data_IF_624831430530
#
_entry.id   IF_624831430530
#
_cell.length_a   1.000
_cell.length_b   1.000
_cell.length_c   1.000
_cell.angle_alpha   90.00
_cell.angle_beta   90.00
_cell.angle_gamma   90.00
#
_symmetry.space_group_name_H-M   'P 1'
#
loop_
_entity.id
_entity.type
_entity.pdbx_description
1 polymer ?
#
# COMPACT_ATOMS: atom_id res chain seq x y z
N UNK A 1 -16.63 -16.16 -3.00
CA UNK A 1 -15.38 -15.79 -2.03
C UNK A 1 -15.29 -14.34 -2.15
N UNK A 2 -15.35 -14.08 -1.34
CA UNK A 2 -14.57 -12.38 -1.54
C UNK A 2 -12.97 -11.97 -1.78
N UNK A 3 -12.18 -11.78 -2.24
CA UNK A 3 -10.85 -12.11 -2.48
C UNK A 3 -9.94 -10.91 -1.69
N UNK A 4 -8.87 -10.93 -1.27
CA UNK A 4 -7.86 -9.94 -0.72
C UNK A 4 -7.03 -9.75 -1.28
N UNK A 5 -6.57 -8.60 -1.62
CA UNK A 5 -5.24 -7.75 -2.56
C UNK A 5 -4.55 -7.42 -1.16
N UNK A 6 -3.02 -7.99 -0.79
CA UNK A 6 -1.90 -7.65 0.19
C UNK A 6 -1.58 -7.26 -0.59
N UNK A 7 -0.40 -6.28 -0.23
CA UNK A 7 1.00 -5.87 -0.26
C UNK A 7 1.93 -6.54 0.18
N UNK A 8 3.21 -6.15 -0.45
CA UNK A 8 4.50 -6.62 0.33
C UNK A 8 4.63 -6.31 1.64
N UNK A 9 4.88 -6.91 2.57
CA UNK A 9 5.06 -6.24 4.02
C UNK A 9 6.70 -5.82 4.12
N UNK A 10 7.66 -6.32 3.48
CA UNK A 10 8.77 -5.44 3.49
C UNK A 10 8.70 -4.41 2.35
N UNK A 11 9.11 -3.09 3.18
CA UNK A 11 9.14 -2.50 2.27
C UNK A 11 10.40 -1.52 1.18
N UNK A 12 11.19 -2.86 1.33
CA UNK A 12 12.57 -3.55 0.31
C UNK A 12 12.04 -4.28 -1.09
N UNK A 13 10.48 -4.65 -0.48
CA UNK A 13 9.82 -5.58 -1.82
C UNK A 13 9.14 -5.00 -2.59
N UNK A 14 8.71 -3.59 -2.17
CA UNK A 14 8.08 -2.36 -3.39
C UNK A 14 8.63 -2.18 -3.90
N UNK A 15 8.53 -1.76 -5.34
CA UNK A 15 9.32 -0.77 -6.60
C UNK A 15 10.39 0.03 -5.77
N UNK A 16 11.71 -0.08 -6.31
CA UNK A 16 12.55 0.98 -6.13
C UNK A 16 12.47 1.85 -6.75
N UNK A 17 11.83 2.11 -7.45
CA UNK A 17 11.63 2.96 -8.32
C UNK A 17 10.39 4.12 -8.04
N UNK A 18 9.94 3.44 -7.11
CA UNK A 18 8.19 3.79 -6.89
C UNK A 18 8.05 3.74 -5.14
N UNK A 19 9.26 3.67 -4.22
CA UNK A 19 9.02 2.84 -2.64
C UNK A 19 7.80 3.42 -1.86
N UNK A 20 7.32 4.35 -2.09
CA UNK A 20 6.30 5.23 -1.39
C UNK A 20 5.00 4.90 -2.23
N UNK A 21 5.12 3.71 -3.05
CA UNK A 21 3.43 3.86 -3.82
C UNK A 21 3.34 2.16 -4.00
N UNK A 22 2.41 1.74 -3.32
CA UNK A 22 1.63 0.41 -3.51
C UNK A 22 0.50 -0.06 -4.90
N UNK A 23 -0.56 0.82 -4.48
CA UNK A 23 -1.68 1.11 -5.48
C UNK A 23 -1.39 2.19 -6.17
N UNK A 24 -2.09 2.27 -6.91
CA UNK A 24 -2.32 3.64 -8.13
C UNK A 24 -3.36 3.19 -8.80
N UNK A 25 -4.31 3.83 -8.84
CA UNK A 25 -5.71 4.76 -9.71
C UNK A 25 -5.65 5.73 -10.52
N UNK A 26 -4.73 5.64 -11.77
CA UNK A 26 -4.79 6.74 -12.78
C UNK A 26 -5.80 6.83 -13.72
N UNK A 27 -6.26 8.40 -14.40
CA UNK A 27 -6.77 8.40 -15.57
C UNK A 27 -8.21 7.95 -15.33
N UNK A 28 -8.72 7.84 -14.19
CA UNK A 28 -9.72 7.14 -14.40
C UNK A 28 -10.83 8.27 -14.79
N UNK A 29 -12.12 7.23 -15.29
CA UNK A 29 -13.33 8.18 -16.04
C UNK A 29 -14.65 7.09 -15.60
N UNK A 30 -15.69 7.41 -14.95
CA UNK A 30 -16.89 6.31 -14.70
C UNK A 30 -16.28 5.37 -14.38
N UNK A 31 -15.29 5.05 -13.03
CA UNK A 31 -15.20 3.44 -12.68
C UNK A 31 -15.63 3.39 -11.25
N UNK A 32 -16.04 2.72 -11.11
CA UNK A 32 -16.61 2.48 -9.53
C UNK A 32 -16.22 0.98 -9.13
N UNK A 33 -15.86 1.23 -7.80
CA UNK A 33 -14.86 -0.15 -7.06
C UNK A 33 -15.89 -0.82 -6.32
N UNK A 34 -16.21 -1.90 -6.70
CA UNK A 34 -17.43 -2.94 -5.54
C UNK A 34 -16.79 -4.06 -5.20
N UNK A 35 -17.50 -4.52 -4.18
CA UNK A 35 -17.51 -6.12 -3.46
C UNK A 35 -16.70 -6.01 -2.27
N UNK A 36 -16.86 -6.97 -1.66
CA UNK A 36 -16.97 -7.46 -0.14
C UNK A 36 -15.09 -7.65 0.07
N UNK A 37 -14.71 -7.90 -1.28
CA UNK A 37 -12.89 -7.97 -0.48
C UNK A 37 -12.35 -6.98 0.31
N UNK A 38 -11.61 -7.58 0.47
CA UNK A 38 -10.46 -6.82 1.48
C UNK A 38 -8.88 -6.06 0.43
N UNK A 39 -8.80 -4.95 0.74
CA UNK A 39 -7.58 -4.25 0.28
C UNK A 39 -6.15 -4.10 1.78
N UNK A 40 -5.75 -5.04 1.73
CA UNK A 40 -4.58 -5.04 3.10
C UNK A 40 -3.37 -4.34 2.08
N UNK A 41 -2.60 -2.88 3.11
CA UNK A 41 -1.62 -2.38 2.35
C UNK A 41 -0.33 -2.69 3.20
N UNK A 42 -0.41 -3.65 4.28
CA UNK A 42 0.73 -4.01 4.98
C UNK A 42 1.60 -3.21 5.51
N UNK A 43 0.85 -1.77 5.86
CA UNK A 43 1.45 -0.54 6.37
C UNK A 43 2.90 -0.32 7.70
N UNK A 44 2.68 -1.45 8.27
CA UNK A 44 2.87 -1.57 9.67
C UNK A 44 4.61 -0.98 9.80
N UNK A 45 5.43 -1.55 9.13
CA UNK A 45 6.64 -1.67 9.00
C UNK A 45 6.77 0.24 8.17
N UNK A 46 6.17 0.55 7.40
CA UNK A 46 6.26 1.80 6.64
C UNK A 46 5.58 3.08 7.66
N UNK A 47 4.54 3.05 8.24
CA UNK A 47 4.42 3.87 9.66
C UNK A 47 5.52 3.50 10.87
N UNK A 48 6.19 2.52 11.10
CA UNK A 48 6.93 2.50 12.21
C UNK A 48 8.74 2.95 11.82
N UNK A 49 8.90 3.11 10.03
CA UNK A 49 9.93 3.57 9.96
C UNK A 49 9.79 5.02 9.53
N UNK A 50 8.89 5.54 9.64
CA UNK A 50 8.24 6.92 9.68
C UNK A 50 9.46 8.10 10.38
N UNK A 51 9.17 9.00 10.01
CA UNK A 51 10.19 10.12 10.74
C UNK A 51 8.98 10.52 11.87
N UNK A 52 7.92 10.33 12.03
CA UNK A 52 7.30 11.18 13.27
C UNK A 52 7.18 9.87 14.84
N UNK A 53 7.67 8.86 14.03
CA UNK A 53 7.66 7.39 14.78
C UNK A 53 9.71 7.64 15.02
N UNK A 54 9.68 6.84 14.32
CA UNK A 54 11.56 7.32 14.02
C UNK A 54 12.02 8.58 13.97
N UNK A 55 12.68 9.19 15.03
CA UNK A 55 13.09 10.86 14.95
C UNK A 55 14.59 10.51 15.30
N UNK A 56 15.15 8.98 14.79
CA UNK A 56 16.71 9.12 14.70
C UNK A 56 17.27 8.82 12.96
N UNK A 57 16.56 9.17 12.39
CA UNK A 57 16.86 8.67 10.64
C UNK A 57 18.00 9.85 10.55
#
# INVERSE_FOLDING_TARGET
>A
IAGEIVAPDEPNDWDPKNPRTWLVFSGLKGVIFQGGGIINGSGSKWWASSCKINKKN
#
